data_IF_713144080405
#
_entry.id   IF_713144080405
#
_cell.length_a   1.000
_cell.length_b   1.000
_cell.length_c   1.000
_cell.angle_alpha   90.00
_cell.angle_beta   90.00
_cell.angle_gamma   90.00
#
_symmetry.space_group_name_H-M   'P 1'
#
loop_
_entity.id
_entity.type
_entity.pdbx_description
1 polymer ?
#
# COMPACT_ATOMS: atom_id res chain seq x y z
N UNK A 1 8.78 -13.52 -1.79
CA UNK A 1 8.15 -13.93 -0.98
C UNK A 1 8.77 -12.60 0.55
N UNK A 2 7.90 -11.66 0.39
CA UNK A 2 8.29 -10.61 1.06
C UNK A 2 7.88 -10.99 2.50
N UNK A 3 8.79 -10.17 3.85
CA UNK A 3 9.02 -11.06 4.96
C UNK A 3 7.52 -10.91 5.21
N UNK A 4 6.61 -10.01 5.39
CA UNK A 4 5.40 -9.83 5.02
C UNK A 4 4.74 -10.87 4.87
N UNK A 5 4.99 -12.02 3.85
CA UNK A 5 4.29 -13.02 3.67
C UNK A 5 5.07 -14.09 3.74
N UNK A 6 6.28 -13.97 4.55
CA UNK A 6 6.80 -15.20 5.23
C UNK A 6 6.53 -14.92 6.47
N UNK A 7 6.33 -13.93 6.74
CA UNK A 7 5.99 -14.08 8.72
C UNK A 7 4.28 -14.49 8.33
N UNK A 8 3.57 -14.21 6.76
CA UNK A 8 2.15 -14.12 6.67
C UNK A 8 2.17 -16.10 7.06
N UNK A 9 3.30 -16.60 6.22
CA UNK A 9 3.10 -18.75 5.90
C UNK A 9 3.66 -18.77 7.16
N UNK A 10 4.48 -18.28 7.71
CA UNK A 10 5.12 -18.82 9.04
C UNK A 10 3.49 -19.06 10.33
N UNK A 11 3.14 -17.23 10.36
CA UNK A 11 2.39 -17.24 11.08
C UNK A 11 0.80 -18.29 11.37
N UNK A 12 0.42 -18.56 9.91
CA UNK A 12 0.09 -19.61 9.14
C UNK A 12 -0.04 -20.81 9.59
N UNK A 13 1.29 -21.37 9.31
CA UNK A 13 2.11 -22.79 9.97
C UNK A 13 2.05 -22.88 11.74
N UNK A 14 2.28 -21.73 12.44
CA UNK A 14 2.48 -21.95 14.18
C UNK A 14 0.92 -21.55 13.80
N UNK A 15 -0.20 -20.84 13.35
CA UNK A 15 -1.80 -21.09 13.48
C UNK A 15 -2.38 -22.70 13.52
N UNK A 16 -2.37 -23.33 12.50
CA UNK A 16 -2.29 -24.81 12.11
C UNK A 16 -1.97 -25.62 12.87
N UNK A 17 -0.53 -25.70 13.21
CA UNK A 17 0.35 -26.27 14.32
C UNK A 17 -0.74 -26.13 15.70
N UNK A 18 -0.60 -25.04 16.34
CA UNK A 18 -1.73 -24.69 17.34
C UNK A 18 -2.93 -25.13 17.01
N UNK A 19 -3.50 -24.62 16.32
CA UNK A 19 -5.45 -25.84 15.99
C UNK A 19 -5.09 -26.99 16.37
N UNK A 20 -4.55 -27.38 15.58
CA UNK A 20 -3.96 -28.69 15.82
C UNK A 20 -3.62 -29.58 17.61
N UNK A 21 -2.64 -29.07 17.57
CA UNK A 21 -2.15 -29.04 19.40
C UNK A 21 -3.42 -28.49 20.05
N UNK A 22 -4.09 -28.00 19.89
CA UNK A 22 -5.17 -27.20 21.25
C UNK A 22 -6.17 -28.46 21.09
N UNK A 23 -6.39 -28.98 19.48
CA UNK A 23 -7.49 -29.93 19.12
C UNK A 23 -7.04 -31.34 19.88
N UNK A 24 -6.12 -31.88 19.85
CA UNK A 24 -5.31 -32.68 20.08
C UNK A 24 -5.81 -32.82 21.95
N UNK A 25 -5.14 -31.25 22.56
CA UNK A 25 -4.39 -31.33 24.11
C UNK A 25 -6.48 -31.18 24.89
N UNK A 26 -7.29 -30.79 24.11
CA UNK A 26 -8.81 -30.15 24.84
C UNK A 26 -9.77 -31.03 24.02
N UNK A 27 -9.84 -31.56 22.86
CA UNK A 27 -10.73 -32.29 21.96
C UNK A 27 -11.96 -30.64 21.39
N UNK A 28 -11.36 -29.82 21.20
CA UNK A 28 -11.69 -28.48 21.06
C UNK A 28 -11.02 -28.05 19.34
N UNK A 29 -12.28 -27.78 18.86
CA UNK A 29 -12.07 -26.83 17.14
C UNK A 29 -12.42 -25.76 17.64
N UNK A 30 -10.72 -24.65 17.27
CA UNK A 30 -10.66 -23.71 17.74
C UNK A 30 -11.84 -22.58 16.55
N UNK A 31 -12.61 -21.69 16.54
CA UNK A 31 -13.54 -21.17 16.10
C UNK A 31 -12.96 -20.22 15.29
N UNK A 32 -12.99 -20.03 14.05
CA UNK A 32 -12.77 -18.48 13.62
C UNK A 32 -13.05 -17.84 14.13
N UNK A 33 -11.58 -16.81 14.04
CA UNK A 33 -13.12 -15.58 14.14
C UNK A 33 -13.44 -14.73 13.23
N UNK A 34 -14.58 -14.06 14.06
CA UNK A 34 -16.19 -14.06 13.26
C UNK A 34 -15.56 -12.77 11.98
N UNK A 35 -15.48 -13.30 11.06
CA UNK A 35 -15.44 -11.74 9.78
C UNK A 35 -16.11 -10.26 10.19
N UNK A 36 -16.24 -9.08 9.85
CA UNK A 36 -16.97 -7.97 9.81
C UNK A 36 -18.70 -8.31 9.91
N UNK A 37 -19.31 -7.62 10.59
CA UNK A 37 -20.92 -8.03 10.56
C UNK A 37 -21.17 -7.32 9.61
N UNK A 38 -21.86 -8.68 9.05
CA UNK A 38 -22.88 -8.38 8.00
C UNK A 38 -24.08 -7.34 8.55
N UNK A 39 -24.24 -6.51 7.12
CA UNK A 39 -24.86 -5.15 6.87
C UNK A 39 -26.27 -5.48 5.85
N UNK A 40 -27.39 -5.13 5.55
CA UNK A 40 -27.81 -5.35 4.51
C UNK A 40 -27.30 -3.97 3.79
N UNK A 41 -27.67 -4.17 2.13
CA UNK A 41 -27.20 -3.22 1.44
C UNK A 41 -28.26 -1.82 1.56
N UNK A 42 -28.02 -1.10 0.96
CA UNK A 42 -28.73 0.29 1.23
C UNK A 42 -27.96 1.02 -0.10
N UNK A 43 -28.71 2.09 -0.05
CA UNK A 43 -28.47 3.34 -0.85
C UNK A 43 -28.55 4.80 -0.04
N UNK A 44 -26.64 5.06 -0.92
CA UNK A 44 -26.68 6.41 -0.99
C UNK A 44 -26.89 7.23 -1.93
N UNK A 45 -26.87 8.64 -1.27
CA UNK A 45 -27.64 9.93 -1.80
C UNK A 45 -25.99 10.34 -3.04
N UNK A 46 -25.81 10.74 -3.77
CA UNK A 46 -24.84 10.98 -5.01
C UNK A 46 -23.91 12.24 -4.32
N UNK A 47 -24.02 13.03 -3.41
CA UNK A 47 -23.39 14.02 -2.81
C UNK A 47 -22.50 12.97 -2.18
N UNK A 48 -22.86 12.31 -0.88
CA UNK A 48 -21.98 11.51 0.00
C UNK A 48 -21.33 10.87 -0.66
N UNK A 49 -21.56 9.96 -1.89
CA UNK A 49 -20.66 9.36 -2.71
C UNK A 49 -19.32 9.85 -3.36
N UNK A 50 -19.81 11.41 -3.98
CA UNK A 50 -19.24 12.31 -4.42
C UNK A 50 -17.84 12.94 -3.25
N UNK A 51 -18.74 12.78 -2.09
CA UNK A 51 -17.67 13.40 -1.07
C UNK A 51 -16.22 12.60 -0.48
N UNK A 52 -16.93 11.07 -0.95
CA UNK A 52 -15.16 10.16 -0.29
C UNK A 52 -14.69 10.03 -1.95
N UNK A 53 -15.14 10.45 -2.92
CA UNK A 53 -14.38 9.92 -3.99
C UNK A 53 -13.39 10.82 -4.58
N UNK A 54 -11.86 10.69 -4.42
CA UNK A 54 -10.45 10.58 -4.48
C UNK A 54 -9.59 9.88 -5.00
N UNK A 55 -8.22 10.38 -4.84
CA UNK A 55 -7.46 9.32 -4.59
C UNK A 55 -7.16 9.24 -3.09
N UNK A 56 -6.30 7.93 -2.81
CA UNK A 56 -6.32 7.22 -1.67
C UNK A 56 -4.51 6.97 -1.44
N UNK A 57 -3.56 7.98 -1.20
CA UNK A 57 -2.24 7.10 -1.44
C UNK A 57 -1.96 5.76 -0.22
N UNK A 58 -1.60 4.12 -0.46
CA UNK A 58 -1.66 3.11 -0.30
C UNK A 58 -0.20 2.72 0.36
N UNK A 59 -0.06 1.55 1.22
CA UNK A 59 1.57 1.21 1.47
C UNK A 59 2.14 0.83 0.33
N UNK A 60 1.47 0.36 -0.76
CA UNK A 60 1.92 -0.55 -1.80
C UNK A 60 1.47 0.36 -3.02
N UNK A 61 0.98 1.65 -3.43
CA UNK A 61 0.86 2.55 -4.73
C UNK A 61 -0.17 3.41 -4.07
N UNK A 62 -1.52 3.77 -5.07
CA UNK A 62 -2.48 4.66 -4.70
C UNK A 62 -3.59 3.92 -5.05
N UNK A 63 -4.91 3.96 -4.93
CA UNK A 63 -6.08 3.89 -4.84
C UNK A 63 -6.72 5.18 -5.24
N UNK A 64 -8.26 4.53 -6.08
CA UNK A 64 -8.95 5.88 -7.06
C UNK A 64 -9.99 5.03 -6.65
N UNK A 65 -10.92 6.14 -5.80
CA UNK A 65 -12.11 6.57 -5.40
C UNK A 65 -13.39 6.89 -6.58
N UNK A 66 -14.34 6.43 -7.11
CA UNK A 66 -14.80 7.29 -7.97
C UNK A 66 -16.58 7.30 -7.89
N UNK A 67 -17.22 7.87 -7.49
CA UNK A 67 -18.84 7.90 -7.40
C UNK A 67 -19.08 7.33 -8.63
N UNK A 68 -19.98 6.42 -8.27
CA UNK A 68 -21.04 6.42 -9.36
C UNK A 68 -22.17 5.53 -9.41
N UNK A 69 -23.38 5.22 -10.68
CA UNK A 69 -24.59 5.33 -9.45
C UNK A 69 -25.04 3.88 -8.88
N UNK A 70 -25.29 3.86 -7.78
CA UNK A 70 -25.58 3.29 -6.69
C UNK A 70 -24.18 2.54 -6.17
N UNK A 71 -23.05 3.33 -6.14
CA UNK A 71 -22.28 2.91 -5.21
C UNK A 71 -20.92 3.80 -5.34
N UNK A 72 -19.38 2.75 -4.97
CA UNK A 72 -18.15 3.88 -5.69
C UNK A 72 -17.48 2.87 -6.59
N UNK A 73 -16.93 3.25 -7.16
CA UNK A 73 -15.94 2.40 -8.27
C UNK A 73 -14.42 2.44 -7.30
N UNK A 74 -13.51 1.09 -7.32
CA UNK A 74 -12.54 1.27 -6.48
C UNK A 74 -11.42 0.59 -7.52
N UNK A 75 -10.61 1.63 -8.13
CA UNK A 75 -9.51 0.96 -8.80
C UNK A 75 -8.25 0.68 -8.12
N UNK A 76 -7.54 0.10 -8.02
CA UNK A 76 -6.08 -0.53 -7.45
C UNK A 76 -5.25 -0.18 -7.97
N UNK A 77 -4.18 0.64 -8.04
CA UNK A 77 -2.65 0.48 -8.97
C UNK A 77 -1.72 -0.38 -8.55
N UNK A 78 -2.47 -1.32 -7.08
CA UNK A 78 -1.46 -2.81 -7.35
C UNK A 78 -2.49 -3.44 -7.54
N UNK A 79 -1.84 -4.06 -8.34
CA UNK A 79 -2.80 -5.16 -9.38
C UNK A 79 -3.97 -4.59 -10.25
N UNK A 80 -3.88 -3.44 -10.75
CA UNK A 80 -4.61 -3.14 -11.61
C UNK A 80 -5.84 -3.42 -12.19
N UNK A 81 -6.57 -3.24 -11.06
CA UNK A 81 -8.24 -4.07 -11.25
C UNK A 81 -9.27 -3.21 -10.46
N UNK A 82 -10.07 -2.51 -11.18
CA UNK A 82 -11.23 -2.20 -10.79
C UNK A 82 -12.65 -2.76 -10.05
N UNK A 83 -13.12 -2.91 -9.05
CA UNK A 83 -14.15 -3.33 -8.35
C UNK A 83 -14.88 -2.37 -7.88
N UNK A 84 -16.35 -2.67 -7.84
CA UNK A 84 -17.51 -2.29 -7.75
C UNK A 84 -17.32 -2.35 -6.18
N UNK A 85 -17.97 -1.17 -5.36
CA UNK A 85 -18.24 -1.16 -3.59
C UNK A 85 -19.90 -0.34 -3.70
N UNK A 86 -20.72 -1.51 -2.64
CA UNK A 86 -22.11 -1.11 -2.64
C UNK A 86 -22.11 -0.46 -1.43
N UNK A 87 -23.16 0.63 -0.64
CA UNK A 87 -23.15 1.04 0.82
C UNK A 87 -24.02 0.42 1.17
N UNK A 88 -23.71 -0.69 2.66
CA UNK A 88 -24.21 -0.94 3.77
C UNK A 88 -25.08 0.29 4.42
N UNK A 89 -25.93 -1.03 5.38
CA UNK A 89 -26.81 0.35 6.51
C UNK A 89 -25.82 0.76 7.45
N UNK A 90 -24.71 -0.19 7.73
CA UNK A 90 -23.63 0.07 8.89
C UNK A 90 -22.91 1.44 8.74
N UNK A 91 -22.86 2.11 7.04
CA UNK A 91 -21.90 3.54 6.66
C UNK A 91 -20.93 2.91 6.52
N UNK A 92 -20.30 1.54 5.91
CA UNK A 92 -19.20 1.20 5.14
C UNK A 92 -19.97 0.26 3.69
N UNK A 93 -18.46 0.02 3.02
CA UNK A 93 -19.17 -0.59 1.29
C UNK A 93 -18.46 -1.88 1.70
N UNK A 94 -18.95 -2.61 0.65
CA UNK A 94 -18.72 -3.71 0.10
C UNK A 94 -18.71 -4.73 -1.55
N UNK A 95 -18.54 -5.67 -1.01
CA UNK A 95 -18.23 -6.05 -2.77
C UNK A 95 -19.52 -6.68 -3.05
N UNK A 96 -20.10 -6.60 -4.02
CA UNK A 96 -21.65 -7.34 -4.50
C UNK A 96 -21.83 -8.26 -4.45
N UNK A 97 -21.07 -9.23 -4.36
CA UNK A 97 -21.01 -11.16 -4.56
C UNK A 97 -20.52 -11.61 -2.98
N UNK A 98 -20.24 -10.59 -1.61
CA UNK A 98 -19.19 -11.01 -0.74
C UNK A 98 -18.56 -9.40 0.25
N UNK A 99 -19.02 -9.92 1.59
CA UNK A 99 -19.33 -8.86 2.62
C UNK A 99 -18.29 -9.32 3.65
N UNK A 100 -17.44 -10.65 3.35
CA UNK A 100 -16.01 -10.55 3.63
C UNK A 100 -14.88 -9.65 4.17
N UNK A 101 -14.95 -8.34 2.82
CA UNK A 101 -14.68 -7.61 2.94
C UNK A 101 -15.04 -5.81 3.28
N UNK A 102 -15.01 -5.55 3.85
CA UNK A 102 -16.31 -4.42 3.98
C UNK A 102 -14.89 -3.22 3.75
N UNK A 103 -15.44 -2.05 3.85
CA UNK A 103 -14.37 -0.56 3.74
C UNK A 103 -15.24 0.12 4.13
N UNK A 104 -14.87 1.03 4.97
CA UNK A 104 -15.03 2.39 5.37
C UNK A 104 -14.17 3.93 5.33
N UNK A 105 -14.90 5.01 4.97
CA UNK A 105 -13.94 5.82 4.88
C UNK A 105 -14.50 6.91 6.14
N UNK A 106 -13.48 7.26 7.21
CA UNK A 106 -13.23 8.06 8.13
C UNK A 106 -12.09 9.29 8.37
N UNK A 107 -12.88 9.86 9.37
CA UNK A 107 -11.63 11.07 9.86
C UNK A 107 -11.26 10.56 11.11
N UNK A 108 -9.71 10.57 10.83
CA UNK A 108 -8.93 10.37 12.00
C UNK A 108 -8.11 11.45 12.23
N UNK A 109 -8.06 11.98 13.51
CA UNK A 109 -7.36 12.93 13.95
C UNK A 109 -7.45 14.25 12.10
N UNK A 110 -8.17 14.61 11.84
CA UNK A 110 -8.49 15.69 10.88
C UNK A 110 -7.72 14.89 9.41
N UNK A 111 -7.45 13.85 9.11
CA UNK A 111 -6.91 12.84 8.39
C UNK A 111 -8.20 12.05 7.76
N UNK A 112 -8.45 12.14 6.37
CA UNK A 112 -9.48 11.01 5.49
C UNK A 112 -8.53 10.15 5.34
N UNK A 113 -9.26 8.87 5.92
CA UNK A 113 -8.82 7.51 5.79
C UNK A 113 -9.41 6.50 5.30
N UNK A 114 -8.81 5.44 4.23
CA UNK A 114 -9.94 4.46 3.95
C UNK A 114 -9.41 3.11 4.59
N UNK A 115 -10.41 2.43 5.24
CA UNK A 115 -10.24 1.64 6.54
C UNK A 115 -10.75 0.14 5.87
N UNK A 116 -10.08 -1.00 5.80
CA UNK A 116 -10.34 -2.28 5.48
C UNK A 116 -10.96 -3.04 6.50
N UNK A 117 -11.60 -3.72 6.62
CA UNK A 117 -12.29 -4.96 7.80
C UNK A 117 -12.61 -6.11 6.95
N UNK A 118 -11.56 -6.74 7.12
CA UNK A 118 -11.24 -8.09 6.64
C UNK A 118 -11.70 -9.12 7.60
N UNK A 119 -12.31 -10.36 6.89
CA UNK A 119 -12.14 -11.82 7.82
C UNK A 119 -10.58 -11.90 7.45
N UNK A 120 -9.99 -12.31 8.84
CA UNK A 120 -8.96 -12.65 9.35
C UNK A 120 -7.88 -13.28 8.35
N UNK A 121 -6.98 -12.15 7.65
CA UNK A 121 -6.06 -12.36 7.17
C UNK A 121 -4.51 -12.68 7.77
N UNK A 122 -4.17 -13.78 8.06
CA UNK A 122 -3.46 -14.00 8.99
C UNK A 122 -4.19 -14.02 10.19
N UNK A 123 -5.35 -14.55 10.53
CA UNK A 123 -6.58 -14.31 12.01
C UNK A 123 -5.95 -13.83 12.99
N UNK A 124 -5.93 -11.93 12.46
CA UNK A 124 -5.94 -11.16 12.98
C UNK A 124 -7.47 -10.82 12.97
N UNK A 125 -8.56 -11.10 13.72
CA UNK A 125 -9.67 -10.05 12.83
C UNK A 125 -9.09 -8.66 12.73
N UNK A 126 -8.72 -8.29 11.42
CA UNK A 126 -8.06 -6.98 11.09
C UNK A 126 -8.93 -5.95 10.64
N UNK A 127 -8.74 -4.93 11.47
CA UNK A 127 -9.31 -3.61 11.14
C UNK A 127 -7.90 -2.77 11.08
N UNK A 128 -7.73 -2.66 9.11
CA UNK A 128 -6.72 -2.19 9.03
C UNK A 128 -6.83 -0.53 8.36
N UNK A 129 -5.79 0.21 8.54
CA UNK A 129 -5.21 1.91 7.91
C UNK A 129 -5.00 1.18 6.71
N UNK A 130 -5.69 1.18 5.55
CA UNK A 130 -5.21 0.50 4.53
C UNK A 130 -4.55 2.03 3.21
N UNK A 131 -5.77 3.35 3.23
CA UNK A 131 -5.23 4.84 2.93
C UNK A 131 -5.32 5.28 3.30
N UNK A 132 -4.70 6.89 2.68
CA UNK A 132 -4.99 8.36 3.04
C UNK A 132 -4.99 9.13 2.05
N UNK A 133 -6.31 9.67 2.09
CA UNK A 133 -6.59 10.54 1.23
C UNK A 133 -5.59 11.80 0.89
N UNK A 134 -5.11 11.65 -0.79
CA UNK A 134 -4.27 12.46 -0.95
C UNK A 134 -4.52 13.60 -2.23
N UNK A 135 -4.20 13.90 -2.25
CA UNK A 135 -4.22 15.36 -3.13
C UNK A 135 -3.45 15.81 -3.82
N UNK A 136 -2.82 15.35 -5.24
CA UNK A 136 -1.64 15.33 -6.01
C UNK A 136 -1.26 17.01 -6.40
N UNK A 137 -0.10 17.07 -5.78
CA UNK A 137 0.19 18.78 -6.11
C UNK A 137 1.14 18.25 -7.84
N UNK A 138 1.25 19.56 -8.00
CA UNK A 138 2.05 19.73 -9.32
C UNK A 138 3.36 19.05 -9.55
N UNK A 139 3.44 18.42 -10.35
CA UNK A 139 5.29 18.14 -10.09
C UNK A 139 5.98 19.06 -10.43
N UNK A 140 6.99 19.71 -9.52
CA UNK A 140 7.68 20.68 -10.04
C UNK A 140 8.59 20.29 -11.27
N UNK A 141 9.22 21.39 -12.10
CA UNK A 141 9.94 21.11 -13.20
C UNK A 141 11.58 20.25 -13.31
N UNK A 142 11.90 20.76 -11.76
CA UNK A 142 13.17 20.01 -11.35
C UNK A 142 12.95 18.46 -11.35
N UNK A 143 11.85 17.89 -10.40
CA UNK A 143 11.46 16.72 -10.44
C UNK A 143 11.21 15.90 -12.01
N UNK A 144 10.33 16.88 -12.85
CA UNK A 144 10.80 16.19 -14.27
C UNK A 144 11.18 16.20 -15.07
N UNK A 145 12.69 16.70 -14.81
CA UNK A 145 13.85 16.47 -15.65
C UNK A 145 14.87 14.95 -14.59
N UNK A 146 14.52 14.53 -14.12
CA UNK A 146 14.87 13.79 -12.85
C UNK A 146 14.38 12.40 -13.27
N UNK A 147 13.06 12.17 -14.21
CA UNK A 147 12.20 10.84 -14.35
C UNK A 147 13.30 10.05 -15.24
N UNK A 148 13.10 8.71 -14.49
CA UNK A 148 13.69 7.58 -15.82
C UNK A 148 14.16 6.21 -14.69
N UNK A 149 14.82 5.73 -15.39
CA UNK A 149 15.51 4.71 -14.30
C UNK A 149 16.87 4.96 -13.15
N UNK A 150 16.68 4.44 -12.48
CA UNK A 150 17.86 4.51 -11.53
C UNK A 150 18.66 3.00 -10.93
N UNK A 151 20.40 2.65 -10.71
CA UNK A 151 20.75 1.67 -10.18
C UNK A 151 21.30 1.97 -9.16
N UNK A 152 21.16 1.23 -8.18
CA UNK A 152 22.09 1.43 -6.34
C UNK A 152 23.47 1.51 -6.93
N UNK A 153 24.07 2.33 -6.30
CA UNK A 153 25.28 2.36 -6.15
C UNK A 153 26.39 2.18 -5.52
N UNK A 154 25.68 2.29 -3.91
CA UNK A 154 26.26 2.01 -3.00
C UNK A 154 26.07 0.80 -2.29
N UNK A 155 26.36 -0.27 -3.11
CA UNK A 155 26.11 -1.69 -2.60
C UNK A 155 28.21 -1.91 -1.81
N UNK A 156 28.43 -2.08 -0.87
CA UNK A 156 29.43 -3.17 -0.58
C UNK A 156 29.91 -4.12 -1.63
N UNK A 157 31.10 -4.05 -1.43
CA UNK A 157 31.98 -5.59 -2.68
C UNK A 157 31.46 -7.16 -2.61
N UNK A 158 31.02 -6.89 -1.28
CA UNK A 158 30.92 -8.44 -0.29
C UNK A 158 29.18 -8.05 0.06
N UNK A 159 28.60 -7.25 -0.11
CA UNK A 159 26.77 -7.25 -0.12
C UNK A 159 26.05 -8.73 -0.59
N UNK A 160 25.36 -9.30 -0.13
CA UNK A 160 24.80 -10.27 -0.17
C UNK A 160 23.35 -9.88 -1.24
N UNK A 161 23.10 -9.28 -1.47
CA UNK A 161 22.21 -8.29 -2.12
C UNK A 161 23.07 -8.42 -3.99
N UNK A 162 23.74 -8.28 -4.15
CA UNK A 162 24.58 -8.62 -5.22
C UNK A 162 24.37 -10.07 -5.66
N UNK A 163 24.07 -10.95 -4.83
CA UNK A 163 23.91 -12.77 -5.26
C UNK A 163 22.89 -13.29 -4.99
N UNK A 164 21.81 -12.34 -3.96
CA UNK A 164 20.42 -13.08 -3.97
C UNK A 164 19.82 -12.47 -4.89
N UNK A 165 18.68 -13.09 -5.28
CA UNK A 165 17.67 -13.27 -6.56
C UNK A 165 16.54 -12.11 -6.02
N UNK A 166 16.23 -11.48 -6.91
CA UNK A 166 15.17 -10.22 -6.68
C UNK A 166 14.28 -10.68 -6.00
N UNK A 167 13.56 -11.25 -5.80
CA UNK A 167 12.73 -12.42 -5.08
C UNK A 167 12.95 -12.06 -3.48
N UNK A 168 14.01 -12.01 -2.90
CA UNK A 168 14.00 -12.21 -1.62
C UNK A 168 15.33 -10.82 -1.39
N UNK A 169 15.04 -10.19 -2.13
CA UNK A 169 16.03 -9.05 -1.73
C UNK A 169 15.20 -7.96 -1.20
N UNK A 170 15.74 -7.80 0.17
CA UNK A 170 14.91 -6.86 1.06
C UNK A 170 15.11 -4.98 0.38
N UNK A 171 16.11 -5.11 -0.56
CA UNK A 171 16.08 -3.40 -1.05
C UNK A 171 15.83 -3.66 -2.43
N UNK A 172 15.73 -2.89 -3.40
CA UNK A 172 15.28 -2.65 -5.26
C UNK A 172 16.72 -2.67 -5.37
N UNK A 173 17.01 -3.56 -6.69
CA UNK A 173 18.66 -3.14 -7.21
C UNK A 173 18.73 -1.88 -7.86
N UNK A 174 17.10 -1.56 -8.35
CA UNK A 174 17.01 -0.84 -9.58
C UNK A 174 15.71 0.18 -8.79
N UNK A 175 15.43 1.11 -9.51
CA UNK A 175 14.09 2.20 -8.89
C UNK A 175 13.56 3.22 -10.07
N UNK A 176 12.57 3.18 -10.75
CA UNK A 176 12.12 3.99 -11.63
C UNK A 176 11.29 5.54 -11.35
N UNK A 177 11.73 6.62 -10.95
CA UNK A 177 10.88 7.76 -11.09
C UNK A 177 10.54 8.40 -12.16
N UNK A 178 9.07 8.37 -12.52
CA UNK A 178 8.01 8.58 -13.12
C UNK A 178 6.83 9.06 -12.24
N UNK A 179 5.86 9.81 -13.23
CA UNK A 179 4.35 10.24 -13.16
C UNK A 179 3.87 9.44 -13.62
N UNK A 180 2.60 9.03 -12.85
CA UNK A 180 1.65 8.40 -13.14
C UNK A 180 0.13 9.40 -12.42
N UNK A 181 -0.83 9.17 -13.09
CA UNK A 181 -2.13 9.83 -12.97
C UNK A 181 -1.79 11.29 -12.31
N UNK A 182 -0.76 12.41 -12.83
CA UNK A 182 -0.79 13.35 -12.09
C UNK A 182 0.08 13.66 -11.11
N UNK A 183 0.76 12.27 -10.55
CA UNK A 183 1.59 12.23 -8.89
C UNK A 183 2.85 11.54 -9.73
N UNK A 184 4.10 12.20 -9.00
CA UNK A 184 5.26 12.19 -8.90
C UNK A 184 5.53 10.42 -7.98
N UNK A 185 5.64 9.13 -8.59
CA UNK A 185 6.16 7.69 -8.51
C UNK A 185 7.22 7.43 -8.26
N UNK A 186 7.88 6.76 -7.27
CA UNK A 186 9.18 5.91 -7.36
C UNK A 186 8.82 4.47 -7.59
N UNK A 187 9.05 4.00 -8.80
CA UNK A 187 8.72 2.32 -8.66
C UNK A 187 9.62 1.72 -8.06
N UNK A 188 9.79 0.63 -6.94
CA UNK A 188 10.58 -0.56 -6.13
C UNK A 188 10.29 -1.76 -6.11
N UNK A 189 11.27 -2.87 -6.30
CA UNK A 189 10.97 -3.82 -5.97
C UNK A 189 11.41 -4.18 -4.50
N UNK A 190 10.39 -4.65 -3.67
CA UNK A 190 10.91 -5.24 -2.31
C UNK A 190 10.30 -6.48 -2.35
N UNK A 191 11.37 -7.46 -2.13
CA UNK A 191 11.37 -8.92 -1.69
C UNK A 191 10.38 -9.25 -2.63
N UNK A 192 10.25 -9.06 -3.97
CA UNK A 192 9.38 -9.57 -5.30
C UNK A 192 8.38 -9.24 -5.37
N UNK A 193 7.95 -7.87 -4.65
CA UNK A 193 6.41 -7.22 -4.91
C UNK A 193 6.67 -6.03 -5.67
N UNK A 194 6.14 -5.57 -6.70
CA UNK A 194 6.66 -4.00 -7.06
C UNK A 194 5.91 -3.29 -6.54
N UNK A 195 6.12 -2.04 -5.82
CA UNK A 195 5.24 -0.89 -5.35
C UNK A 195 5.83 0.21 -5.68
N UNK A 196 4.63 1.49 -5.52
CA UNK A 196 5.39 2.51 -6.11
C UNK A 196 4.44 3.49 -4.82
N UNK A 197 5.39 4.15 -4.40
CA UNK A 197 5.73 5.03 -3.35
C UNK A 197 5.20 6.19 -4.11
N UNK A 198 4.14 6.69 -3.73
CA UNK A 198 3.49 8.54 -4.18
C UNK A 198 4.59 9.28 -3.50
N UNK A 199 4.57 9.92 -4.23
CA UNK A 199 6.03 11.22 -3.54
C UNK A 199 5.09 12.60 -3.96
N UNK A 200 5.57 13.56 -2.51
CA UNK A 200 4.98 14.60 -2.63
C UNK A 200 6.36 15.31 -2.51
N UNK A 201 6.43 16.34 -3.92
CA UNK A 201 7.41 17.24 -3.70
C UNK A 201 7.09 18.68 -2.62
N UNK A 202 8.69 18.44 -1.87
CA UNK A 202 8.52 19.69 -0.72
C UNK A 202 9.49 20.56 -1.21
N UNK A 203 10.33 20.12 -1.79
CA UNK A 203 11.00 21.31 -2.46
C UNK A 203 12.19 20.31 -3.95
N UNK A 204 13.18 21.21 -4.61
CA UNK A 204 13.62 21.05 -5.60
C UNK A 204 14.69 19.50 -5.33
N UNK A 205 14.74 19.14 -4.20
CA UNK A 205 15.80 17.97 -3.83
C UNK A 205 15.15 17.01 -2.60
N UNK A 206 14.13 17.18 -1.85
CA UNK A 206 13.49 16.72 -1.02
C UNK A 206 11.65 16.39 -1.62
N UNK A 207 11.66 14.82 -1.49
CA UNK A 207 10.09 14.82 -1.48
C UNK A 207 9.93 13.38 -0.77
N UNK A 208 8.42 13.87 -0.30
CA UNK A 208 8.12 13.14 0.93
C UNK A 208 6.74 11.69 0.32
N UNK A 209 7.39 10.61 1.01
CA UNK A 209 6.56 9.27 0.74
C UNK A 209 5.14 9.87 1.62
N UNK A 210 4.39 9.76 1.03
CA UNK A 210 2.65 9.68 1.18
C UNK A 210 2.17 8.54 1.48
N UNK A 211 1.55 7.92 2.17
CA UNK A 211 0.90 7.07 2.76
C UNK A 211 1.05 7.06 3.94
N UNK A 212 -0.22 5.88 4.63
CA UNK A 212 0.17 5.47 6.13
C UNK A 212 0.83 4.14 6.64
N UNK A 213 1.81 4.09 7.46
CA UNK A 213 2.45 2.50 7.79
C UNK A 213 3.96 2.86 7.54
N UNK A 214 4.57 1.62 7.95
CA UNK A 214 5.99 1.82 7.63
C UNK A 214 6.78 2.36 6.83
N UNK A 215 7.70 3.14 7.21
CA UNK A 215 8.69 3.91 6.41
C UNK A 215 8.11 5.03 5.57
N UNK A 216 6.37 5.08 5.76
CA UNK A 216 5.73 6.49 4.96
C UNK A 216 6.08 7.48 6.87
N UNK A 217 5.54 8.90 5.48
CA UNK A 217 6.20 9.94 6.33
C UNK A 217 7.64 10.43 6.42
N UNK A 218 8.74 9.12 5.47
CA UNK A 218 10.07 9.27 5.43
C UNK A 218 10.07 10.33 3.81
N UNK A 219 11.74 10.47 3.54
CA UNK A 219 11.65 10.91 2.11
C UNK A 219 12.68 10.80 1.41
N UNK A 220 12.27 10.59 0.34
CA UNK A 220 13.24 10.68 -1.09
C UNK A 220 14.18 11.98 -1.17
N UNK A 221 15.16 11.73 -1.58
CA UNK A 221 16.20 12.88 -1.26
C UNK A 221 17.33 12.77 -3.14
N UNK A 222 17.22 14.07 -3.51
CA UNK A 222 18.65 14.18 -4.32
C UNK A 222 19.71 14.55 -3.48
N UNK A 223 20.52 13.98 -3.84
CA UNK A 223 22.17 14.58 -3.43
C UNK A 223 22.74 13.96 -4.58
N UNK A 224 24.16 14.86 -4.41
CA UNK A 224 25.54 14.87 -4.76
C UNK A 224 26.09 14.11 -3.87
N UNK A 225 26.97 13.06 -5.03
CA UNK A 225 27.95 12.45 -4.47
C UNK A 225 29.49 12.30 -5.59
N UNK A 226 30.32 12.42 -5.52
CA UNK A 226 31.36 12.29 -6.48
C UNK A 226 30.80 13.13 -7.92
N UNK A 227 30.12 14.55 -7.32
CA UNK A 227 29.72 15.54 -8.20
C UNK A 227 28.49 14.80 -9.62
N UNK A 228 28.24 13.50 -9.20
CA UNK A 228 26.88 13.13 -9.92
C UNK A 228 25.02 13.22 -8.66
N UNK A 229 24.70 13.58 -9.62
CA UNK A 229 23.62 13.17 -8.88
C UNK A 229 22.40 12.29 -8.66
N UNK A 230 22.35 11.98 -7.42
CA UNK A 230 21.75 10.24 -7.12
C UNK A 230 20.46 10.50 -6.35
N UNK A 231 19.59 9.88 -6.74
CA UNK A 231 18.35 9.61 -5.57
C UNK A 231 18.63 8.34 -4.55
N UNK A 232 18.38 8.71 -3.21
CA UNK A 232 18.78 8.51 -2.17
C UNK A 232 17.48 7.96 -1.40
N UNK A 233 16.91 6.74 -1.04
CA UNK A 233 15.83 6.60 0.07
C UNK A 233 16.52 5.20 0.66
N UNK A 234 15.62 5.43 1.70
CA UNK A 234 16.34 4.60 2.79
C UNK A 234 17.97 4.08 2.88
N UNK A 235 18.66 5.17 2.78
CA UNK A 235 20.13 4.88 3.09
C UNK A 235 20.57 4.45 1.85
N UNK A 236 19.96 4.00 0.95
CA UNK A 236 20.63 3.54 -0.50
C UNK A 236 20.97 4.36 -1.38
N UNK A 237 21.90 4.33 -2.33
CA UNK A 237 21.77 5.95 -2.77
C UNK A 237 21.98 4.74 -4.86
N UNK A 238 21.07 5.69 -5.15
CA UNK A 238 20.74 5.26 -6.94
C UNK A 238 21.01 6.19 -8.00
N UNK A 239 22.20 5.96 -9.22
CA UNK A 239 22.40 6.67 -9.63
C UNK A 239 21.60 6.66 -11.28
N UNK A 240 21.90 7.09 -12.10
CA UNK A 240 21.50 7.02 -13.67
C UNK A 240 22.49 5.79 -14.41
N UNK A 241 21.95 5.58 -14.87
CA UNK A 241 23.16 4.37 -15.83
C UNK A 241 24.11 4.89 -17.01
#
# INVERSE_FOLDING_TARGET
LSNTQKAAIAIEAARMALKLALRDKTGMDLAEPPGPAHSPYTTWVKEKLEALAGIYATEAGYDMIKAVPGGLEWWSSYGEETRKLLPLENGWFTLPDSQELQVEFSTISGRDVMILHEDALFGLVGRSLWGERYEPVPVPTAWLNRLGKYEVSNLYPDDCLRYLPEKVQDLSRSVELAVKDGMLVLGCTIQGNSLLLVLEPINHTVAKICALGRDKGGSVQVVTVNGEEQIQLWGSLYKKP
#
